data_IF_714930670758
#
_entry.id   IF_714930670758
#
_cell.length_a   1.000
_cell.length_b   1.000
_cell.length_c   1.000
_cell.angle_alpha   90.00
_cell.angle_beta   90.00
_cell.angle_gamma   90.00
#
_symmetry.space_group_name_H-M   'P 1'
#
loop_
_entity.id
_entity.type
_entity.pdbx_description
1 polymer ?
#
# COMPACT_ATOMS: atom_id res chain seq x y z
N UNK A 1 -4.64 7.35 9.67
CA UNK A 1 -2.88 7.61 10.15
C UNK A 1 -2.22 8.17 8.67
N UNK A 2 -3.09 9.33 8.23
CA UNK A 2 -2.57 10.45 6.86
C UNK A 2 -1.13 11.38 7.45
N UNK A 3 -1.22 11.51 8.72
CA UNK A 3 0.12 12.22 8.99
C UNK A 3 1.35 12.04 8.54
N UNK A 4 2.00 10.48 7.85
CA UNK A 4 3.21 10.14 7.53
C UNK A 4 2.84 10.62 6.16
N UNK A 5 2.38 10.42 5.07
CA UNK A 5 2.27 10.97 3.29
C UNK A 5 2.49 12.38 3.70
N UNK A 6 1.78 13.05 4.50
CA UNK A 6 1.48 14.68 4.72
C UNK A 6 2.92 15.10 4.85
N UNK A 7 4.03 14.47 6.02
CA UNK A 7 5.58 14.76 6.51
C UNK A 7 6.09 14.23 5.83
N UNK A 8 6.35 13.02 4.49
CA UNK A 8 7.14 12.82 3.44
C UNK A 8 6.94 14.01 2.30
N UNK A 9 5.74 14.81 1.94
CA UNK A 9 5.64 15.65 1.08
C UNK A 9 5.73 16.76 1.77
N UNK A 10 6.08 16.85 2.58
CA UNK A 10 6.31 18.60 3.27
C UNK A 10 7.63 18.36 2.91
N UNK A 11 8.31 17.44 3.37
CA UNK A 11 10.11 17.02 3.34
C UNK A 11 10.75 17.29 1.94
N UNK A 12 9.79 16.65 1.05
CA UNK A 12 9.92 16.72 -0.60
C UNK A 12 10.19 18.17 -0.88
N UNK A 13 8.65 19.01 -0.20
CA UNK A 13 8.68 20.10 -0.95
C UNK A 13 9.47 21.14 -0.14
N UNK A 14 10.56 21.32 1.05
CA UNK A 14 11.79 21.76 1.32
C UNK A 14 12.55 21.40 1.12
N UNK A 15 12.90 20.36 0.04
CA UNK A 15 13.94 19.76 -0.71
C UNK A 15 13.96 20.84 -1.78
N UNK A 16 12.79 20.79 -2.34
CA UNK A 16 13.01 21.37 -3.98
C UNK A 16 12.64 22.54 -3.89
N UNK A 17 11.89 23.24 -3.02
CA UNK A 17 12.13 24.67 -2.83
C UNK A 17 12.77 25.62 -2.23
N UNK A 18 13.28 25.30 -1.28
CA UNK A 18 13.74 25.74 -0.43
C UNK A 18 15.57 25.31 -0.78
N UNK A 19 16.28 24.19 -1.23
CA UNK A 19 17.25 23.75 -1.51
C UNK A 19 17.94 22.81 -0.04
N UNK A 20 17.30 22.44 0.72
CA UNK A 20 17.47 22.11 2.14
C UNK A 20 17.83 20.58 2.07
N UNK A 21 19.02 20.57 2.63
CA UNK A 21 19.30 19.12 2.64
C UNK A 21 18.11 18.97 3.74
N UNK A 22 18.03 16.83 3.11
CA UNK A 22 17.08 16.12 3.59
C UNK A 22 17.21 16.15 5.32
N UNK A 23 18.27 15.97 5.86
CA UNK A 23 18.49 16.50 7.45
C UNK A 23 17.69 17.47 8.32
N UNK A 24 17.95 18.81 7.60
CA UNK A 24 17.26 19.91 7.93
C UNK A 24 15.53 19.65 7.58
N UNK A 25 15.50 19.53 6.32
CA UNK A 25 14.45 19.36 5.73
C UNK A 25 12.96 18.19 7.05
N UNK A 26 13.93 17.28 7.67
CA UNK A 26 13.11 16.06 8.16
C UNK A 26 13.00 16.95 9.50
N UNK A 27 13.74 18.06 10.15
CA UNK A 27 13.52 18.46 11.52
C UNK A 27 12.69 19.20 11.26
N UNK A 28 12.80 20.41 10.27
CA UNK A 28 11.99 21.04 10.13
C UNK A 28 10.16 20.44 10.28
N UNK A 29 9.97 19.36 9.34
CA UNK A 29 8.41 19.02 9.50
C UNK A 29 8.34 17.53 10.51
N UNK A 30 9.19 17.74 11.29
CA UNK A 30 9.40 16.82 12.86
C UNK A 30 8.83 15.09 11.96
N UNK A 31 9.74 15.17 11.13
CA UNK A 31 9.72 13.37 10.17
C UNK A 31 10.69 12.87 10.47
N UNK A 32 11.02 11.62 11.11
CA UNK A 32 12.03 10.75 11.12
C UNK A 32 12.42 10.47 9.68
N UNK A 33 13.75 10.87 9.42
CA UNK A 33 14.62 10.76 8.52
C UNK A 33 14.64 9.01 7.82
N UNK A 34 14.45 7.43 8.43
CA UNK A 34 14.25 6.16 8.22
C UNK A 34 12.79 6.12 7.44
N UNK A 35 11.81 7.51 7.86
CA UNK A 35 10.51 7.34 7.32
C UNK A 35 10.62 7.63 6.30
N UNK A 36 11.69 8.69 6.01
CA UNK A 36 10.72 9.47 4.54
C UNK A 36 11.76 8.73 3.92
N UNK A 37 12.81 7.68 4.10
CA UNK A 37 13.96 7.41 3.07
C UNK A 37 13.17 5.85 2.76
N UNK A 38 11.95 5.62 3.77
CA UNK A 38 11.40 4.23 3.05
C UNK A 38 11.30 4.28 2.46
N UNK A 39 11.40 3.41 1.39
CA UNK A 39 10.43 2.68 -0.09
C UNK A 39 10.12 1.32 0.32
N UNK A 40 8.56 1.33 -0.44
CA UNK A 40 8.00 0.08 -0.29
C UNK A 40 8.93 -1.15 -1.44
N UNK A 41 9.61 -2.11 -1.33
CA UNK A 41 10.33 -2.19 -2.56
C UNK A 41 9.22 -3.41 -3.39
N UNK A 42 8.43 -4.13 -2.10
CA UNK A 42 7.40 -5.09 -2.69
C UNK A 42 6.49 -4.51 -3.34
N UNK A 43 6.31 -5.15 -4.62
CA UNK A 43 5.08 -4.60 -5.46
C UNK A 43 3.46 -5.10 -4.66
N UNK A 44 2.69 -4.09 -4.66
CA UNK A 44 1.60 -4.18 -3.79
C UNK A 44 0.74 -5.46 -4.11
N UNK A 45 0.44 -6.48 -2.97
CA UNK A 45 -0.05 -7.59 -3.49
C UNK A 45 -1.22 -7.24 -3.37
N UNK A 46 -1.93 -6.75 -4.09
CA UNK A 46 -3.46 -5.96 -3.97
C UNK A 46 -4.18 -7.04 -4.25
N UNK A 47 -4.22 -7.89 -5.39
CA UNK A 47 -4.80 -9.37 -5.81
C UNK A 47 -4.61 -10.59 -4.47
N UNK A 48 -3.43 -10.97 -4.46
CA UNK A 48 -3.56 -11.45 -2.82
C UNK A 48 -4.56 -10.85 -2.13
N UNK A 49 -4.56 -9.71 -1.19
CA UNK A 49 -5.11 -8.99 0.10
C UNK A 49 -6.73 -9.29 -0.89
N UNK A 50 -7.36 -9.19 -1.83
CA UNK A 50 -8.25 -8.97 -1.93
C UNK A 50 -9.00 -10.07 -2.41
N UNK A 51 -8.11 -11.48 -2.65
CA UNK A 51 -8.29 -12.82 -2.27
C UNK A 51 -8.79 -13.37 -1.38
N UNK A 52 -7.76 -13.00 -0.49
CA UNK A 52 -7.36 -13.23 1.42
C UNK A 52 -8.99 -12.42 1.96
N UNK A 53 -9.23 -11.37 1.43
CA UNK A 53 -10.71 -10.61 2.10
C UNK A 53 -12.17 -11.55 1.87
N UNK A 54 -11.80 -11.87 0.50
CA UNK A 54 -13.01 -12.78 -0.08
C UNK A 54 -13.34 -13.99 1.03
N UNK A 55 -12.22 -14.73 0.77
CA UNK A 55 -11.96 -15.96 1.89
C UNK A 55 -12.23 -15.82 3.18
N UNK A 56 -12.47 -14.27 4.04
CA UNK A 56 -12.38 -13.69 5.39
C UNK A 56 -13.98 -13.69 5.53
N UNK A 57 -14.84 -13.07 4.32
CA UNK A 57 -15.80 -13.17 4.64
C UNK A 57 -16.96 -14.29 4.22
N UNK A 58 -16.75 -15.15 3.24
CA UNK A 58 -17.10 -16.12 3.30
C UNK A 58 -16.77 -17.32 4.48
N UNK A 59 -15.78 -17.30 4.95
CA UNK A 59 -15.35 -18.20 6.32
C UNK A 59 -15.24 -17.07 7.39
N UNK A 60 -15.78 -16.33 7.65
CA UNK A 60 -15.69 -15.48 9.02
C UNK A 60 -15.20 -16.13 10.10
N UNK A 61 -15.32 -17.58 10.58
CA UNK A 61 -14.43 -17.83 11.81
C UNK A 61 -13.29 -18.81 11.36
N UNK A 62 -12.92 -18.38 10.62
CA UNK A 62 -11.46 -18.69 10.09
C UNK A 62 -10.31 -17.84 10.34
N UNK A 63 -9.20 -18.13 11.19
CA UNK A 63 -8.16 -17.05 11.25
C UNK A 63 -6.97 -17.12 10.00
N UNK A 64 -6.47 -16.21 10.21
CA UNK A 64 -5.68 -15.66 9.05
C UNK A 64 -4.77 -17.27 8.67
N UNK A 65 -4.40 -18.19 9.45
CA UNK A 65 -3.25 -19.10 9.26
C UNK A 65 -4.20 -20.29 8.07
N UNK A 66 -5.61 -20.51 8.30
CA UNK A 66 -6.68 -21.29 7.45
C UNK A 66 -6.75 -20.54 6.09
N UNK A 67 -7.01 -18.89 6.09
CA UNK A 67 -7.07 -18.51 5.32
C UNK A 67 -5.84 -18.50 4.25
N UNK A 68 -4.75 -18.48 4.70
CA UNK A 68 -3.52 -18.42 4.30
C UNK A 68 -3.18 -19.79 3.22
N UNK A 69 -3.38 -20.98 3.89
CA UNK A 69 -3.52 -22.20 3.08
C UNK A 69 -4.93 -22.30 1.61
N UNK A 70 -5.85 -22.10 2.42
CA UNK A 70 -6.74 -21.69 1.17
C UNK A 70 -6.25 -20.95 -0.23
N UNK A 71 -6.19 -19.56 0.36
CA UNK A 71 -5.32 -18.68 -0.66
C UNK A 71 -4.52 -19.17 -1.53
N UNK A 72 -3.34 -20.14 -0.72
CA UNK A 72 -2.52 -20.94 -1.46
C UNK A 72 -2.81 -21.85 -2.48
N UNK A 73 -3.94 -23.03 -2.01
CA UNK A 73 -4.30 -23.96 -2.72
C UNK A 73 -4.67 -23.56 -3.62
N UNK A 74 -5.94 -22.08 -3.77
CA UNK A 74 -6.33 -21.87 -5.24
C UNK A 74 -5.76 -20.83 -6.04
N UNK A 75 -4.35 -20.97 -5.72
CA UNK A 75 -3.26 -20.64 -6.79
C UNK A 75 -2.63 -21.21 -7.20
N UNK A 76 -2.75 -22.72 -6.75
CA UNK A 76 -2.01 -23.84 -7.68
C UNK A 76 -3.41 -24.53 -8.30
N UNK A 77 -4.31 -24.31 -8.44
CA UNK A 77 -5.91 -24.24 -9.23
C UNK A 77 -6.02 -23.20 -10.38
N UNK A 78 -5.73 -23.19 -11.54
CA UNK A 78 -5.08 -22.14 -13.04
C UNK A 78 -6.69 -21.11 -12.36
N UNK A 79 -5.89 -19.48 -12.34
CA UNK A 79 -6.51 -18.28 -12.38
C UNK A 79 -7.27 -18.63 -13.96
N UNK A 80 -8.28 -18.85 -13.95
CA UNK A 80 -9.36 -17.84 -14.81
C UNK A 80 -9.63 -16.61 -14.67
N UNK A 81 -8.92 -15.64 -15.70
CA UNK A 81 -9.12 -14.36 -15.51
C UNK A 81 -10.77 -13.90 -16.21
N UNK A 82 -10.97 -13.59 -15.27
CA UNK A 82 -12.40 -12.37 -15.66
C UNK A 82 -11.34 -11.03 -15.19
N UNK A 83 -11.18 -10.39 -16.73
CA UNK A 83 -10.64 -9.04 -16.09
C UNK A 83 -12.21 -8.04 -16.06
N UNK A 84 -12.12 -7.37 -15.29
CA UNK A 84 -12.73 -5.74 -14.87
C UNK A 84 -12.27 -4.93 -15.66
N UNK A 85 -12.20 -4.75 -17.04
CA UNK A 85 -11.80 -3.51 -17.48
C UNK A 85 -12.68 -2.74 -17.09
N UNK A 86 -11.87 -1.10 -16.87
CA UNK A 86 -12.48 -0.24 -16.01
C UNK A 86 -13.58 1.04 -16.95
N UNK A 87 -14.16 1.42 -16.31
CA UNK A 87 -14.33 2.65 -16.76
C UNK A 87 -14.38 4.17 -15.32
N UNK A 88 -13.26 5.24 -16.14
CA UNK A 88 -12.88 6.49 -16.09
C UNK A 88 -14.37 6.99 -16.22
N UNK A 89 -14.61 8.08 -14.96
CA UNK A 89 -15.83 8.73 -15.62
C UNK A 89 -15.31 10.43 -14.52
N UNK A 90 -14.72 11.54 -15.13
CA UNK A 90 -14.14 12.87 -14.79
C UNK A 90 -15.38 13.13 -15.13
N UNK A 91 -15.49 14.40 -14.10
CA UNK A 91 -16.29 15.94 -14.27
C UNK A 91 -17.30 15.70 -13.35
N UNK A 92 -17.11 16.73 -12.45
CA UNK A 92 -18.10 18.27 -12.02
C UNK A 92 -16.92 19.05 -11.54
#
# INVERSE_FOLDING_TARGET
DNGECVKREAVAHLRSLLGLSERRACRIAGADRKMVRYQAQRAPDTELRGRLRELANERRRFGYRRLFVLARAARASGSGSTGSIGSTAKKA
#
